data_IF_492478645642
#
_entry.id   IF_492478645642
#
_cell.length_a   1.000
_cell.length_b   1.000
_cell.length_c   1.000
_cell.angle_alpha   90.00
_cell.angle_beta   90.00
_cell.angle_gamma   90.00
#
_symmetry.space_group_name_H-M   'P 1'
#
loop_
_entity.id
_entity.type
_entity.pdbx_description
1 polymer ?
#
# COMPACT_ATOMS: atom_id res chain seq x y z
N UNK A 1 -7.45 0.79 16.52
CA UNK A 1 -7.51 0.89 15.11
C UNK A 1 -6.01 1.31 15.37
N UNK A 2 -5.36 0.82 14.10
CA UNK A 2 -3.49 0.77 14.50
C UNK A 2 -3.53 2.09 14.23
N UNK A 3 -2.24 2.81 14.89
CA UNK A 3 -1.53 3.77 14.41
C UNK A 3 -0.92 3.95 13.51
N UNK A 4 -0.52 5.18 12.97
CA UNK A 4 0.55 5.52 11.74
C UNK A 4 1.85 5.05 12.34
N UNK A 5 2.16 5.14 13.55
CA UNK A 5 3.70 4.57 13.88
C UNK A 5 3.51 2.96 14.21
N UNK A 6 2.70 2.59 14.72
CA UNK A 6 2.41 1.32 15.02
C UNK A 6 2.73 0.66 13.69
N UNK A 7 1.72 1.06 12.49
CA UNK A 7 2.04 0.27 11.08
C UNK A 7 3.25 0.49 10.39
N UNK A 8 3.89 1.20 10.85
CA UNK A 8 5.34 1.76 9.89
C UNK A 8 6.08 1.02 10.62
N UNK A 9 6.21 0.92 11.84
CA UNK A 9 7.20 0.32 12.74
C UNK A 9 6.85 -1.31 12.84
N UNK A 10 5.81 -1.57 12.50
CA UNK A 10 5.03 -2.85 11.77
C UNK A 10 5.84 -3.32 10.36
N UNK A 11 6.08 -2.57 9.21
CA UNK A 11 6.23 -2.59 8.27
C UNK A 11 8.02 -3.31 8.14
N UNK A 12 8.51 -2.32 9.42
CA UNK A 12 10.16 -1.78 9.36
C UNK A 12 10.81 -0.82 9.00
N UNK A 13 9.60 0.14 8.48
CA UNK A 13 9.95 1.80 8.02
C UNK A 13 10.18 2.86 9.25
N UNK A 14 11.51 3.00 9.70
CA UNK A 14 11.47 4.10 10.62
C UNK A 14 11.13 5.72 10.32
N UNK A 15 11.64 6.51 9.02
CA UNK A 15 12.55 7.05 8.24
C UNK A 15 10.95 8.48 8.02
N UNK A 16 9.82 7.85 8.18
CA UNK A 16 8.76 8.62 7.45
C UNK A 16 7.26 9.01 8.08
N UNK A 17 7.51 8.90 9.32
CA UNK A 17 6.50 9.32 10.39
C UNK A 17 5.74 10.50 10.18
N UNK A 18 5.97 11.31 10.27
CA UNK A 18 5.43 12.77 9.99
C UNK A 18 4.55 12.63 8.34
N UNK A 19 5.01 11.90 7.77
CA UNK A 19 4.60 11.94 6.33
C UNK A 19 3.08 11.04 6.46
N UNK A 20 3.16 10.04 6.80
CA UNK A 20 2.22 9.16 6.97
C UNK A 20 1.23 9.64 8.13
N UNK A 21 1.75 10.03 8.64
CA UNK A 21 0.54 10.46 10.10
C UNK A 21 -0.31 11.30 9.99
N UNK A 22 -0.43 12.31 8.35
CA UNK A 22 -1.24 13.36 7.69
C UNK A 22 -2.26 12.71 7.47
N UNK A 23 -3.43 12.75 7.98
CA UNK A 23 -4.42 12.26 6.99
C UNK A 23 -4.81 10.80 7.39
N UNK A 24 -3.99 10.09 8.78
CA UNK A 24 -4.10 8.85 8.96
C UNK A 24 -5.66 8.55 9.20
N UNK A 25 -5.93 9.13 10.38
CA UNK A 25 -7.28 8.87 11.07
C UNK A 25 -8.16 8.39 9.76
N UNK A 26 -8.46 9.93 8.82
CA UNK A 26 -9.70 9.89 7.55
C UNK A 26 -9.17 9.43 6.73
N UNK A 27 -8.04 8.56 6.38
CA UNK A 27 -8.01 7.12 5.77
C UNK A 27 -8.67 6.07 6.47
N UNK A 28 -8.04 5.54 7.57
CA UNK A 28 -7.83 4.49 8.12
C UNK A 28 -9.85 4.13 8.47
N UNK A 29 -10.46 5.53 8.85
CA UNK A 29 -12.21 5.64 8.71
C UNK A 29 -12.84 5.08 7.07
N UNK A 30 -12.06 5.10 6.36
CA UNK A 30 -12.53 5.24 5.06
C UNK A 30 -11.98 3.40 4.43
N UNK A 31 -11.39 2.77 5.52
CA UNK A 31 -10.54 1.49 5.25
C UNK A 31 -11.56 0.50 4.60
N UNK A 32 -11.30 -0.57 3.49
CA UNK A 32 -12.61 -1.19 3.42
C UNK A 32 -12.46 -2.29 4.12
N UNK A 33 -13.78 -3.02 4.74
CA UNK A 33 -14.20 -4.08 5.39
C UNK A 33 -13.79 -5.60 4.66
N UNK A 34 -14.15 -4.79 3.21
CA UNK A 34 -14.26 -6.36 2.02
C UNK A 34 -12.67 -6.68 1.44
N UNK A 35 -11.66 -5.79 2.43
CA UNK A 35 -10.35 -5.77 1.81
C UNK A 35 -10.32 -4.98 0.65
N UNK A 36 -8.66 -4.66 0.01
CA UNK A 36 -8.81 -3.41 -0.92
C UNK A 36 -9.07 -4.66 -2.42
N UNK A 37 -9.64 -3.52 -2.77
CA UNK A 37 -10.00 -3.74 -4.33
C UNK A 37 -8.59 -4.10 -5.54
N UNK A 38 -7.77 -2.92 -5.12
CA UNK A 38 -6.97 -3.29 -5.86
C UNK A 38 -5.66 -4.32 -5.63
N UNK A 39 -5.58 -4.65 -5.14
CA UNK A 39 -5.04 -5.92 -4.79
C UNK A 39 -5.64 -7.45 -4.98
N UNK A 40 -7.25 -7.42 -5.70
CA UNK A 40 -7.73 -8.34 -6.43
C UNK A 40 -6.98 -8.63 -7.73
N UNK A 41 -6.93 -10.02 -8.32
CA UNK A 41 -6.30 -10.10 -9.80
C UNK A 41 -7.06 -9.42 -10.64
N UNK A 42 -8.09 -9.47 -10.60
CA UNK A 42 -9.45 -8.94 -11.48
C UNK A 42 -8.97 -7.24 -11.63
N UNK A 43 -8.53 -6.91 -10.82
CA UNK A 43 -8.41 -5.42 -11.02
C UNK A 43 -6.70 -4.98 -11.67
N UNK A 44 -5.43 -5.65 -11.02
CA UNK A 44 -3.99 -5.55 -11.37
C UNK A 44 -3.60 -6.17 -12.39
N UNK A 45 -4.29 -6.87 -12.63
CA UNK A 45 -4.08 -7.83 -14.14
C UNK A 45 -4.28 -6.85 -14.98
N UNK A 46 -5.62 -6.51 -15.59
CA UNK A 46 -5.73 -5.36 -16.29
C UNK A 46 -4.84 -4.07 -16.20
N UNK A 47 -4.30 -3.66 -15.79
CA UNK A 47 -3.19 -2.63 -15.54
C UNK A 47 -1.96 -2.88 -15.90
N UNK A 48 -1.61 -3.88 -15.32
CA UNK A 48 -0.12 -4.49 -16.09
C UNK A 48 -0.20 -4.56 -17.11
N UNK A 49 -1.33 -4.83 -18.21
CA UNK A 49 -1.11 -4.88 -19.39
C UNK A 49 -1.39 -3.93 -19.85
N UNK A 50 -2.32 -2.88 -19.58
CA UNK A 50 -2.17 -1.47 -20.09
C UNK A 50 -0.74 -0.99 -20.09
N UNK A 51 -0.59 -1.13 -19.04
CA UNK A 51 0.91 -0.60 -18.53
C UNK A 51 2.36 -0.91 -19.64
N UNK A 52 1.89 -2.22 -20.30
CA UNK A 52 2.57 -2.97 -20.96
C UNK A 52 3.49 -3.64 -20.95
N UNK A 53 3.46 -4.34 -19.14
CA UNK A 53 4.43 -5.57 -18.79
C UNK A 53 4.03 -6.41 -19.09
N UNK A 54 5.39 -7.22 -18.58
CA UNK A 54 5.60 -8.46 -19.07
C UNK A 54 4.46 -9.54 -18.55
N UNK A 55 3.04 -10.00 -18.71
CA UNK A 55 2.88 -11.61 -18.14
C UNK A 55 3.70 -12.17 -17.24
N UNK A 56 4.99 -12.74 -17.48
CA UNK A 56 5.58 -13.06 -16.92
C UNK A 56 6.37 -12.72 -15.07
N UNK A 57 5.58 -11.25 -15.21
CA UNK A 57 5.25 -10.64 -14.03
C UNK A 57 4.10 -11.67 -12.87
N UNK A 58 2.69 -11.95 -13.70
CA UNK A 58 1.79 -12.29 -12.95
C UNK A 58 2.52 -13.17 -11.89
N UNK A 59 3.35 -14.15 -11.73
CA UNK A 59 3.60 -14.50 -10.08
C UNK A 59 4.11 -13.57 -9.07
N UNK A 60 4.53 -12.81 -9.86
CA UNK A 60 5.67 -11.89 -8.80
C UNK A 60 4.22 -11.33 -8.17
N UNK A 61 3.73 -10.43 -9.20
CA UNK A 61 2.33 -9.72 -8.29
C UNK A 61 1.28 -10.30 -7.74
N UNK A 62 1.59 -11.45 -8.17
CA UNK A 62 0.36 -12.08 -6.91
C UNK A 62 0.82 -12.41 -5.80
N UNK A 63 2.08 -12.72 -6.07
CA UNK A 63 2.34 -12.82 -4.53
C UNK A 63 2.82 -11.86 -3.73
N UNK A 64 2.97 -10.57 -4.19
CA UNK A 64 2.51 -9.40 -3.43
C UNK A 64 1.89 -8.73 -2.85
N UNK A 65 0.62 -8.98 -3.53
CA UNK A 65 -0.92 -8.74 -3.31
C UNK A 65 -1.26 -9.42 -2.30
N UNK A 66 -0.71 -10.78 -2.31
CA UNK A 66 -1.13 -11.65 -2.09
C UNK A 66 -0.70 -11.00 0.07
N UNK A 67 0.74 -10.89 -0.26
CA UNK A 67 1.73 -10.89 1.11
C UNK A 67 1.31 -9.33 1.71
N UNK A 68 0.57 -8.26 0.78
CA UNK A 68 0.55 -7.11 0.94
C UNK A 68 -1.15 -7.69 1.81
N UNK A 69 -1.84 -8.18 1.31
CA UNK A 69 -3.19 -8.16 1.90
C UNK A 69 -3.28 -9.48 2.98
N UNK A 70 -2.29 -10.24 3.26
CA UNK A 70 -2.37 -10.81 4.40
C UNK A 70 -1.03 -10.18 6.02
N UNK A 71 -0.98 -9.04 5.49
CA UNK A 71 -0.24 -8.44 6.45
C UNK A 71 -1.71 -6.65 7.12
N UNK A 72 -2.19 -6.67 8.04
CA UNK A 72 -2.71 -6.04 8.29
C UNK A 72 -2.13 -4.69 8.06
N UNK A 73 -1.15 -4.83 8.71
CA UNK A 73 -0.13 -3.53 8.80
C UNK A 73 0.04 -2.69 7.14
N UNK A 74 0.88 -3.79 6.34
CA UNK A 74 0.89 -3.41 4.81
C UNK A 74 -0.45 -2.74 4.07
N UNK A 75 -1.68 -4.11 4.68
CA UNK A 75 -2.64 -3.56 3.68
C UNK A 75 -3.24 -2.04 4.07
N UNK A 76 -2.75 -1.63 5.61
CA UNK A 76 -3.34 -0.69 5.94
C UNK A 76 -2.44 0.76 5.54
N UNK A 77 -1.10 0.54 5.20
CA UNK A 77 -0.27 1.24 4.76
C UNK A 77 -0.57 1.60 3.13
N UNK A 78 -0.93 0.46 2.32
CA UNK A 78 -1.20 0.69 0.83
C UNK A 78 -2.17 1.29 0.68
N UNK A 79 -3.34 1.09 1.28
CA UNK A 79 -4.48 2.10 1.42
C UNK A 79 -4.41 3.22 1.71
N UNK A 80 -3.46 3.65 2.80
CA UNK A 80 -3.28 5.11 3.17
C UNK A 80 -2.85 5.97 1.92
N UNK A 81 -2.14 5.00 1.36
CA UNK A 81 -0.87 5.99 0.17
C UNK A 81 -2.11 6.01 -0.85
N UNK A 82 -3.13 5.02 -1.16
CA UNK A 82 -4.27 4.92 -2.50
C UNK A 82 -5.09 6.37 -2.01
N UNK A 83 -5.46 6.04 -0.81
CA UNK A 83 -6.67 7.47 0.14
C UNK A 83 -5.95 8.65 -0.42
N UNK A 84 -4.41 9.00 -0.57
CA UNK A 84 -3.84 10.35 0.35
C UNK A 84 -3.60 10.43 -1.13
N UNK A 85 -3.47 9.71 -2.77
CA UNK A 85 -3.52 10.28 -3.90
C UNK A 85 -4.78 10.34 -4.52
N UNK A 86 -5.93 9.72 -4.34
CA UNK A 86 -6.90 9.79 -4.94
C UNK A 86 -8.30 10.22 -4.47
N UNK A 87 -8.14 10.60 -2.87
CA UNK A 87 -8.89 11.12 -1.92
C UNK A 87 -9.05 11.80 -1.04
N UNK A 88 -7.62 12.15 -0.80
CA UNK A 88 -7.44 13.22 0.16
C UNK A 88 -8.24 14.65 -0.29
N UNK A 89 -8.46 15.57 0.63
CA UNK A 89 -8.69 16.94 -0.02
C UNK A 89 -7.08 17.74 0.01
N UNK A 90 -6.54 17.23 0.93
CA UNK A 90 -5.09 17.80 1.24
C UNK A 90 -4.38 17.12 0.00
N UNK A 91 -3.38 18.14 -0.71
CA UNK A 91 -2.75 17.37 -2.02
C UNK A 91 -1.51 16.37 -0.98
N UNK A 92 -0.80 15.27 -1.82
CA UNK A 92 0.20 14.61 -1.18
C UNK A 92 1.47 15.27 -1.97
N UNK A 93 2.46 15.94 -1.13
CA UNK A 93 3.67 15.80 -1.79
C UNK A 93 4.38 14.90 -1.77
N UNK A 94 4.43 14.71 -3.07
CA UNK A 94 5.19 12.81 -3.59
C UNK A 94 6.63 13.36 -3.60
N UNK A 95 7.48 13.41 -2.44
CA UNK A 95 8.51 13.33 -2.30
C UNK A 95 9.22 11.98 -2.28
N UNK A 96 10.14 11.33 -2.55
CA UNK A 96 10.59 9.72 -3.56
C UNK A 96 11.15 8.92 -1.54
N UNK A 97 10.58 9.04 -0.96
CA UNK A 97 10.75 8.42 0.63
C UNK A 97 9.51 7.82 0.65
N UNK A 98 9.67 6.26 0.22
CA UNK A 98 8.63 5.07 0.64
C UNK A 98 9.54 4.45 1.90
N UNK A 99 9.15 4.07 2.65
CA UNK A 99 9.26 2.99 3.66
C UNK A 99 9.75 1.66 3.20
N UNK A 100 10.90 1.28 3.78
CA UNK A 100 11.50 -0.08 3.18
C UNK A 100 10.06 -1.28 3.94
N UNK A 101 9.53 -1.78 2.38
CA UNK A 101 8.43 -2.90 2.81
C UNK A 101 8.79 -3.99 3.62
N UNK A 102 10.10 -4.18 4.40
CA UNK A 102 10.54 -5.79 4.57
C UNK A 102 9.67 -6.95 4.62
N UNK A 103 8.39 -6.79 5.10
CA UNK A 103 7.69 -8.20 5.00
C UNK A 103 7.15 -8.46 3.41
N UNK A 104 8.12 -8.07 2.20
CA UNK A 104 7.78 -8.24 0.78
C UNK A 104 8.92 -9.36 0.67
N UNK A 105 10.13 -9.35 1.67
CA UNK A 105 11.66 -9.83 1.29
C UNK A 105 11.78 -9.79 -0.08
N UNK A 106 12.06 -10.57 -1.03
CA UNK A 106 12.80 -10.78 -2.08
C UNK A 106 11.67 -9.52 -3.12
N UNK A 107 10.40 -9.57 -3.11
CA UNK A 107 9.30 -9.08 -4.16
C UNK A 107 9.13 -7.44 -3.72
N UNK A 108 10.13 -7.10 -2.97
CA UNK A 108 10.22 -5.70 -2.30
C UNK A 108 10.59 -4.64 -3.63
N UNK A 109 10.94 -5.06 -4.49
CA UNK A 109 11.21 -4.09 -6.12
C UNK A 109 11.91 -4.59 -6.78
#
# INVERSE_FOLDING_TARGET
MMTAEECLRAVGGSTALAKFASCWNESQAEYPAQGIFFLREEFWRPQREACGLSAELDPLLARAAGGIAASEALSRLVWHTYWRIYRSPVDAHAENDWPEAQALGEDRG
#
